data_IF_509912971778
#
_entry.id   IF_509912971778
#
_cell.length_a   1.000
_cell.length_b   1.000
_cell.length_c   1.000
_cell.angle_alpha   90.00
_cell.angle_beta   90.00
_cell.angle_gamma   90.00
#
_symmetry.space_group_name_H-M   'P 1'
#
loop_
_entity.id
_entity.type
_entity.pdbx_description
1 polymer ?
#
# COMPACT_ATOMS: atom_id res chain seq x y z
N UNK A 1 7.63 23.92 23.05
CA UNK A 1 7.06 21.91 22.61
C UNK A 1 7.47 21.62 21.31
N UNK A 2 7.99 20.37 20.95
CA UNK A 2 8.56 19.61 19.71
C UNK A 2 7.12 19.17 19.75
N UNK A 3 6.19 19.84 18.09
CA UNK A 3 5.37 18.64 18.03
C UNK A 3 5.50 17.66 17.19
N UNK A 4 6.12 16.59 17.81
CA UNK A 4 6.71 15.61 17.57
C UNK A 4 5.08 14.85 16.79
N UNK A 5 5.09 14.89 15.26
CA UNK A 5 3.33 14.84 14.86
C UNK A 5 3.85 12.95 15.12
N UNK A 6 2.57 12.35 15.96
CA UNK A 6 2.68 10.96 16.07
C UNK A 6 2.75 10.11 14.62
N UNK A 7 3.70 9.18 14.33
CA UNK A 7 3.82 8.74 13.67
C UNK A 7 3.23 7.11 13.49
N UNK A 8 2.51 6.41 12.43
CA UNK A 8 2.05 5.52 12.40
C UNK A 8 3.17 4.20 13.18
N UNK A 9 4.63 4.54 12.74
CA UNK A 9 5.34 3.48 13.77
C UNK A 9 4.75 3.13 15.21
N UNK A 10 4.55 4.38 15.98
CA UNK A 10 3.25 3.91 16.76
C UNK A 10 1.95 4.13 17.23
N UNK A 11 1.51 3.58 16.47
CA UNK A 11 0.02 3.31 16.19
C UNK A 11 -0.93 2.68 17.20
N UNK A 12 -0.20 1.99 18.25
CA UNK A 12 -0.81 1.26 19.41
C UNK A 12 -0.76 3.02 20.56
N UNK A 13 -0.15 3.86 20.47
CA UNK A 13 -0.67 4.89 21.12
C UNK A 13 -1.18 6.22 20.80
N UNK A 14 -2.15 5.77 19.46
CA UNK A 14 -3.50 6.64 19.03
C UNK A 14 -4.32 6.41 19.89
N UNK A 15 -5.42 7.38 20.35
CA UNK A 15 -6.65 7.52 20.82
C UNK A 15 -7.28 6.20 19.84
N UNK A 16 -8.47 5.48 20.22
CA UNK A 16 -9.46 4.80 19.68
C UNK A 16 -10.60 5.81 18.37
N UNK A 17 -10.48 6.88 18.82
CA UNK A 17 -10.74 7.66 17.37
C UNK A 17 -10.30 7.95 16.52
N UNK A 18 -8.61 8.51 17.12
CA UNK A 18 -8.04 9.04 15.70
C UNK A 18 -7.43 7.34 15.07
N UNK A 19 -7.16 6.18 15.64
CA UNK A 19 -7.13 5.10 15.19
C UNK A 19 -8.37 4.15 14.01
N UNK A 20 -9.44 4.93 14.88
CA UNK A 20 -10.46 4.42 13.40
C UNK A 20 -10.42 5.37 12.63
N UNK A 21 -10.46 6.41 12.45
CA UNK A 21 -10.30 7.32 11.09
C UNK A 21 -9.03 7.26 10.53
N UNK A 22 -8.21 7.30 11.27
CA UNK A 22 -6.50 6.40 10.21
C UNK A 22 -6.80 5.20 9.65
N UNK A 23 -7.49 4.31 10.51
CA UNK A 23 -7.77 3.10 9.63
C UNK A 23 -8.48 3.37 8.54
N UNK A 24 -9.55 4.10 8.52
CA UNK A 24 -10.37 4.33 7.58
C UNK A 24 -10.52 4.77 6.30
N UNK A 25 -9.40 5.88 6.61
CA UNK A 25 -8.60 6.50 5.33
C UNK A 25 -7.42 5.35 5.41
N UNK A 26 -6.94 4.51 5.63
CA UNK A 26 -6.31 3.70 4.95
C UNK A 26 -6.50 2.97 4.29
N UNK A 27 -8.22 2.18 4.56
CA UNK A 27 -8.44 1.23 4.03
C UNK A 27 -8.72 1.53 2.38
N UNK A 28 -9.42 2.54 2.30
CA UNK A 28 -10.07 4.07 1.07
C UNK A 28 -9.10 3.63 -0.21
N UNK A 29 -7.36 4.16 0.80
CA UNK A 29 -6.13 4.07 -0.07
C UNK A 29 -5.66 3.05 -0.49
N UNK A 30 -5.80 1.78 0.37
CA UNK A 30 -5.60 0.71 -0.13
C UNK A 30 -6.16 -0.15 -0.91
N UNK A 31 -7.67 -0.15 -0.90
CA UNK A 31 -8.50 -0.39 -2.03
C UNK A 31 -8.45 0.16 -2.78
N UNK A 32 -8.14 1.41 -3.17
CA UNK A 32 -7.97 2.33 -4.63
C UNK A 32 -6.32 1.78 -4.80
N UNK A 33 -5.49 1.27 -4.33
CA UNK A 33 -4.41 0.92 -5.11
C UNK A 33 -4.66 -0.91 -5.66
N UNK A 34 -5.15 -1.57 -4.98
CA UNK A 34 -5.55 -2.79 -5.31
C UNK A 34 -6.35 -2.58 -6.45
N UNK A 35 -7.26 -2.01 -6.46
CA UNK A 35 -8.34 -1.70 -7.60
C UNK A 35 -7.05 -0.67 -9.14
N UNK A 36 -6.35 -0.57 -8.68
CA UNK A 36 -5.12 -0.15 -9.98
C UNK A 36 -4.64 -1.31 -10.15
N UNK A 37 -4.12 -1.91 -9.27
CA UNK A 37 -3.24 -2.98 -9.74
C UNK A 37 -4.47 -4.17 -10.75
N UNK A 38 -5.96 -3.99 -10.57
CA UNK A 38 -6.20 -5.25 -10.95
C UNK A 38 -6.99 -4.40 -12.74
N UNK A 39 -7.19 -2.96 -12.86
CA UNK A 39 -6.59 -2.68 -13.88
C UNK A 39 -6.03 -2.57 -14.97
N UNK A 40 -4.54 -2.36 -14.04
CA UNK A 40 -3.58 -2.64 -15.05
C UNK A 40 -3.02 -3.93 -15.42
N UNK A 41 -3.33 -5.00 -14.45
CA UNK A 41 -3.58 -6.47 -15.06
C UNK A 41 -4.65 -6.76 -16.25
N UNK A 42 -6.02 -5.95 -16.07
CA UNK A 42 -6.71 -6.68 -17.44
C UNK A 42 -6.78 -5.70 -18.25
N UNK A 43 -5.40 -4.34 -18.18
CA UNK A 43 -4.93 -3.74 -19.48
C UNK A 43 -4.06 -4.61 -20.14
N UNK A 44 -3.09 -5.26 -19.47
CA UNK A 44 -1.79 -6.61 -19.88
C UNK A 44 -2.47 -7.16 -20.25
N UNK A 45 -3.42 -7.67 -19.74
CA UNK A 45 -4.30 -8.73 -20.37
C UNK A 45 -4.84 -8.70 -22.27
N UNK A 46 -5.49 -7.44 -22.01
CA UNK A 46 -6.31 -6.75 -23.46
C UNK A 46 -5.13 -7.20 -24.23
N UNK A 47 -4.37 -6.22 -23.77
CA UNK A 47 -2.82 -5.65 -24.86
C UNK A 47 -2.11 -7.07 -24.99
N UNK A 48 -1.90 -7.64 -24.39
CA UNK A 48 -1.30 -8.85 -25.18
C UNK A 48 -1.94 -9.97 -25.46
N UNK A 49 -3.49 -9.83 -25.34
CA UNK A 49 -4.58 -10.95 -25.81
C UNK A 49 -3.90 -11.41 -27.59
N UNK A 50 -3.40 -10.50 -28.12
CA UNK A 50 -2.91 -10.90 -29.69
C UNK A 50 -1.26 -10.34 -30.61
N UNK A 51 -0.62 -10.24 -29.52
CA UNK A 51 0.73 -9.88 -29.24
C UNK A 51 1.78 -10.75 -28.79
N UNK A 52 2.62 -11.00 -29.74
CA UNK A 52 3.56 -12.36 -29.12
C UNK A 52 5.40 -12.02 -28.49
N UNK A 53 5.06 -10.65 -28.82
CA UNK A 53 5.65 -9.83 -27.93
C UNK A 53 5.13 -9.02 -27.16
N UNK A 54 5.09 -9.55 -25.62
CA UNK A 54 4.89 -8.74 -24.10
C UNK A 54 5.72 -7.57 -24.45
N UNK A 55 4.83 -6.77 -24.61
CA UNK A 55 5.67 -5.39 -24.35
C UNK A 55 5.32 -4.92 -23.30
N UNK A 56 6.01 -4.50 -21.80
CA UNK A 56 6.32 -4.46 -20.88
C UNK A 56 5.63 -3.24 -20.61
N UNK A 57 4.44 -2.60 -19.95
CA UNK A 57 3.44 -1.73 -20.57
C UNK A 57 4.25 -1.32 -18.44
N UNK A 58 4.72 -2.27 -18.05
CA UNK A 58 5.12 -2.15 -16.39
C UNK A 58 5.91 -0.99 -15.85
N UNK A 59 6.16 0.33 -16.65
CA UNK A 59 6.58 1.47 -16.41
C UNK A 59 5.68 2.04 -15.58
N UNK A 60 4.64 2.08 -16.02
CA UNK A 60 3.70 3.37 -15.50
C UNK A 60 3.11 2.92 -13.90
N UNK A 61 3.05 1.41 -13.30
CA UNK A 61 2.59 0.94 -11.87
C UNK A 61 3.34 1.51 -10.83
N UNK A 62 4.28 1.98 -10.98
CA UNK A 62 5.54 2.47 -9.76
C UNK A 62 5.01 4.05 -10.02
N UNK A 63 4.48 4.83 -10.51
CA UNK A 63 3.86 6.44 -10.71
C UNK A 63 2.39 6.07 -9.83
N UNK A 64 1.97 5.71 -9.81
CA UNK A 64 0.42 5.51 -8.79
C UNK A 64 0.53 5.72 -7.50
N UNK A 65 0.46 7.45 -7.32
CA UNK A 65 0.76 7.62 -5.92
C UNK A 65 0.13 7.33 -4.71
N UNK A 66 -1.16 6.68 -4.90
CA UNK A 66 -2.27 6.09 -4.18
C UNK A 66 -1.38 5.58 -2.64
N UNK A 67 -0.02 4.83 -2.80
CA UNK A 67 0.34 4.28 -1.77
C UNK A 67 1.32 5.26 -1.04
N UNK A 68 2.11 6.31 -1.78
CA UNK A 68 2.76 7.09 -1.37
C UNK A 68 1.70 8.18 -0.49
N UNK A 69 0.24 8.60 -0.97
CA UNK A 69 -0.58 9.36 -0.15
C UNK A 69 -0.30 9.16 1.31
N UNK A 70 -0.82 7.64 1.25
CA UNK A 70 -0.56 6.20 2.96
C UNK A 70 0.56 6.98 3.78
N UNK A 71 1.76 6.90 2.79
CA UNK A 71 3.10 7.11 3.58
C UNK A 71 3.28 8.89 3.85
N UNK A 72 2.83 9.17 3.22
CA UNK A 72 2.27 10.45 3.70
C UNK A 72 1.55 11.18 5.29
N UNK A 73 0.36 10.90 5.20
CA UNK A 73 -0.50 10.91 6.05
C UNK A 73 -0.11 9.72 7.23
N UNK A 74 0.89 9.19 6.99
CA UNK A 74 1.06 8.35 7.96
C UNK A 74 2.48 8.75 8.68
N UNK A 75 3.14 9.61 8.29
CA UNK A 75 4.42 9.73 8.60
C UNK A 75 5.46 8.94 8.51
N UNK A 76 5.42 8.23 7.08
CA UNK A 76 6.81 7.44 6.77
C UNK A 76 7.29 8.26 5.93
N UNK A 77 8.49 8.41 6.47
CA UNK A 77 9.61 9.54 5.89
C UNK A 77 10.94 9.11 4.75
N UNK A 78 10.97 7.67 5.15
CA UNK A 78 12.27 6.81 5.08
C UNK A 78 11.94 6.18 4.35
N UNK A 79 12.85 6.47 3.30
CA UNK A 79 12.57 5.87 1.43
C UNK A 79 13.01 4.42 1.79
N UNK A 80 13.77 3.89 2.48
CA UNK A 80 13.83 2.51 2.51
C UNK A 80 12.79 1.74 3.19
N UNK A 81 11.94 2.39 4.09
CA UNK A 81 10.80 1.89 4.92
C UNK A 81 9.67 1.83 3.61
N UNK A 82 9.86 2.59 3.11
CA UNK A 82 8.65 3.45 2.10
C UNK A 82 8.70 2.19 0.87
N UNK A 83 9.76 1.95 0.59
CA UNK A 83 10.44 0.55 -0.77
C UNK A 83 9.85 -0.93 0.00
N UNK A 84 10.17 -1.31 1.03
CA UNK A 84 9.83 -2.31 1.95
C UNK A 84 8.14 -2.21 1.73
N UNK A 85 7.57 -1.61 1.99
CA UNK A 85 6.20 -1.50 2.79
C UNK A 85 5.76 -1.73 0.78
N UNK A 86 5.93 -0.84 -0.21
CA UNK A 86 5.44 -1.02 -1.36
C UNK A 86 5.76 -1.94 -2.13
N UNK A 87 6.84 -2.93 -1.77
CA UNK A 87 6.91 -4.19 -1.95
C UNK A 87 6.03 -5.41 -1.17
N UNK A 88 5.73 -4.83 -0.41
CA UNK A 88 4.67 -6.02 0.59
C UNK A 88 2.92 -5.61 -0.17
N UNK A 89 3.19 -4.92 -0.38
CA UNK A 89 1.70 -4.27 -1.30
C UNK A 89 1.49 -4.64 -2.28
N UNK A 90 2.13 -4.29 -3.46
CA UNK A 90 2.25 -5.24 -5.04
C UNK A 90 2.41 -6.60 -4.56
N UNK A 91 3.52 -7.29 -4.20
CA UNK A 91 3.25 -8.59 -3.51
C UNK A 91 2.21 -9.26 -3.46
N UNK A 92 1.19 -8.76 -2.16
CA UNK A 92 0.19 -8.87 -2.09
C UNK A 92 -0.67 -8.80 -2.97
N UNK A 93 -1.33 -7.60 -3.22
CA UNK A 93 -2.31 -7.22 -4.43
C UNK A 93 -1.91 -8.41 -5.81
N UNK A 94 -0.57 -8.24 -6.53
CA UNK A 94 -0.78 -9.56 -7.77
C UNK A 94 -0.77 -10.65 -7.10
N UNK A 95 -0.47 -11.10 -6.24
CA UNK A 95 -0.55 -12.69 -5.75
C UNK A 95 -1.86 -13.19 -5.36
N UNK A 96 -2.90 -11.94 -4.91
CA UNK A 96 -4.38 -12.18 -4.76
C UNK A 96 -5.16 -11.89 -5.97
N UNK A 97 -4.88 -11.73 -6.73
CA UNK A 97 -5.71 -10.92 -8.10
C UNK A 97 -6.80 -10.96 -8.38
N UNK A 98 -7.34 -12.73 -7.99
CA UNK A 98 -8.70 -13.46 -8.04
C UNK A 98 -9.61 -13.18 -6.85
N UNK A 99 -9.21 -12.64 -5.70
CA UNK A 99 -9.38 -12.66 -4.69
C UNK A 99 -9.99 -11.09 -4.53
N UNK A 100 -11.49 -10.91 -3.53
CA UNK A 100 -12.04 -9.64 -3.48
C UNK A 100 -11.43 -8.26 -2.98
N UNK A 101 -11.24 -7.54 -3.45
CA UNK A 101 -10.78 -6.21 -3.22
C UNK A 101 -10.34 -5.90 -1.57
N UNK A 102 -11.98 -5.90 -0.55
CA UNK A 102 -11.40 -5.56 0.41
C UNK A 102 -10.71 -6.57 1.00
N UNK A 103 -10.70 -7.64 0.88
CA UNK A 103 -9.73 -8.49 1.66
C UNK A 103 -8.63 -8.63 1.10
N UNK A 104 -7.92 -8.28 0.17
CA UNK A 104 -6.72 -7.77 -0.07
C UNK A 104 -6.29 -6.24 0.32
N UNK A 105 -6.88 -5.42 0.58
CA UNK A 105 -6.76 -4.63 1.04
C UNK A 105 -6.32 -4.44 2.50
N UNK A 106 -7.32 -5.57 3.50
CA UNK A 106 -7.04 -5.91 4.86
C UNK A 106 -5.46 -6.61 4.85
N UNK A 107 -5.38 -7.33 4.08
CA UNK A 107 -4.01 -8.43 4.01
C UNK A 107 -2.80 -7.37 3.88
N UNK A 108 -3.28 -6.56 3.11
CA UNK A 108 -2.12 -5.50 2.87
C UNK A 108 -1.62 -4.87 4.44
N UNK A 109 -2.88 -4.23 4.71
CA UNK A 109 -2.88 -3.03 5.93
C UNK A 109 -2.66 -4.24 7.15
N UNK A 110 -3.11 -5.36 7.33
CA UNK A 110 -2.14 -6.73 8.39
C UNK A 110 -0.94 -6.90 8.34
N UNK A 111 -0.06 -7.00 7.15
CA UNK A 111 1.33 -7.08 6.68
C UNK A 111 2.01 -5.66 7.28
N UNK A 112 1.46 -4.76 6.70
CA UNK A 112 1.80 -3.25 6.75
C UNK A 112 2.28 -2.89 8.53
N UNK A 113 0.97 -3.35 9.45
CA UNK A 113 0.82 -2.95 10.60
C UNK A 113 1.88 -3.62 11.97
N UNK A 114 2.29 -4.99 11.14
CA UNK A 114 3.38 -6.08 11.58
C UNK A 114 4.87 -5.50 11.08
N UNK A 115 4.98 -5.22 9.81
CA UNK A 115 6.36 -4.89 9.48
C UNK A 115 6.26 -3.37 10.50
N UNK A 116 5.48 -2.51 10.30
CA UNK A 116 5.78 -1.34 10.92
C UNK A 116 6.57 -1.90 12.30
N UNK A 117 6.14 -2.42 12.98
CA UNK A 117 6.50 -2.91 14.67
C UNK A 117 7.84 -3.50 14.43
N UNK A 118 8.35 -3.51 13.15
CA UNK A 118 9.92 -4.46 12.93
C UNK A 118 10.46 -2.98 12.74
N UNK A 119 10.37 -2.06 11.70
CA UNK A 119 10.88 -1.19 11.05
C UNK A 119 10.87 0.09 12.30
N UNK A 120 10.05 0.11 13.40
CA UNK A 120 10.52 0.79 14.52
C UNK A 120 11.98 0.54 15.20
N UNK A 121 11.79 -0.61 15.25
CA UNK A 121 12.73 -1.14 16.16
C UNK A 121 14.55 -0.06 15.47
N UNK A 122 14.80 0.00 14.16
CA UNK A 122 15.50 0.75 13.25
C UNK A 122 15.13 1.99 13.37
N UNK A 123 14.79 2.86 14.13
CA UNK A 123 14.39 4.29 14.09
C UNK A 123 14.90 5.18 15.31
#
# INVERSE_FOLDING_TARGET
>A
MKNTAKTVYHYKEFSDPELKHRNDMAMLILEDYVLMIDVCNWVNKLINTSNTRKDAFWGVENKINGIQTLFHIGGIVRVDHQEILEDIAYSIAVNTIDEDKNERALKIKAAFLEKLLILREDL
#
